data_IF_459402166055
#
_entry.id   IF_459402166055
#
_cell.length_a   1.000
_cell.length_b   1.000
_cell.length_c   1.000
_cell.angle_alpha   90.00
_cell.angle_beta   90.00
_cell.angle_gamma   90.00
#
_symmetry.space_group_name_H-M   'P 1'
#
loop_
_entity.id
_entity.type
_entity.pdbx_description
1 polymer ?
#
# COMPACT_ATOMS: atom_id res chain seq x y z
N UNK A 1 -4.69 12.93 1.61
CA UNK A 1 -4.03 12.72 0.73
C UNK A 1 -5.09 11.52 -0.33
N UNK A 2 -4.93 11.84 -1.61
CA UNK A 2 -5.66 11.21 -2.91
C UNK A 2 -4.46 11.20 -3.83
N UNK A 3 -4.84 10.10 -4.36
CA UNK A 3 -4.12 9.00 -5.26
C UNK A 3 -5.08 8.73 -6.35
N UNK A 4 -4.47 8.93 -7.55
CA UNK A 4 -5.58 8.24 -8.99
C UNK A 4 -4.64 8.15 -10.30
N UNK A 5 -5.58 6.54 -10.89
CA UNK A 5 -4.26 6.04 -11.61
C UNK A 5 -5.49 6.17 -13.00
N UNK A 6 -4.51 6.67 -13.94
CA UNK A 6 -5.23 6.79 -15.39
C UNK A 6 -5.47 5.51 -15.92
N UNK A 7 -6.66 4.82 -16.58
CA UNK A 7 -7.34 3.90 -17.11
C UNK A 7 -6.79 3.57 -18.64
N UNK A 8 -6.73 2.97 -19.31
CA UNK A 8 -6.64 2.71 -20.63
C UNK A 8 -8.25 3.69 -21.28
N UNK A 9 -9.06 3.76 -20.82
CA UNK A 9 -10.14 4.15 -21.51
C UNK A 9 -9.98 6.24 -21.03
N UNK A 10 -8.55 6.30 -20.32
CA UNK A 10 -8.15 7.81 -20.57
C UNK A 10 -9.21 8.70 -19.23
N UNK A 11 -9.63 7.79 -18.38
CA UNK A 11 -10.52 8.27 -17.15
C UNK A 11 -8.96 8.30 -15.63
N UNK A 12 -9.49 8.84 -14.82
CA UNK A 12 -8.53 8.90 -13.80
C UNK A 12 -9.95 8.27 -12.64
N UNK A 13 -8.76 7.40 -12.17
CA UNK A 13 -9.98 6.59 -11.19
C UNK A 13 -9.16 6.51 -9.68
N UNK A 14 -9.95 7.09 -9.01
CA UNK A 14 -9.14 7.21 -7.66
C UNK A 14 -9.06 5.58 -6.81
N UNK A 15 -7.69 5.48 -6.79
CA UNK A 15 -6.53 4.80 -5.98
C UNK A 15 -6.85 5.02 -4.25
N UNK A 16 -7.34 3.27 -4.06
CA UNK A 16 -7.70 2.99 -2.41
C UNK A 16 -5.77 3.19 -1.61
N UNK A 17 -6.29 4.40 -0.40
CA UNK A 17 -5.46 4.38 0.42
C UNK A 17 -5.95 3.61 1.92
N UNK A 18 -4.98 3.04 2.38
CA UNK A 18 -5.97 1.92 3.03
C UNK A 18 -4.56 1.82 4.62
N UNK A 19 -5.29 2.88 5.71
CA UNK A 19 -4.24 2.99 6.99
C UNK A 19 -3.79 3.96 6.71
N UNK A 20 -3.38 5.24 5.92
CA UNK A 20 -2.20 5.60 5.19
C UNK A 20 -1.26 5.57 4.25
N UNK A 21 -1.26 3.81 3.90
CA UNK A 21 -0.78 3.76 3.03
C UNK A 21 -1.19 3.12 1.43
N UNK A 22 -0.46 3.84 0.25
CA UNK A 22 -0.99 3.80 -0.42
C UNK A 22 -0.34 2.41 -2.02
N UNK A 23 -1.40 1.47 -2.27
CA UNK A 23 -0.35 0.33 -2.91
C UNK A 23 -0.50 0.88 -4.49
N UNK A 24 0.11 0.10 -5.36
CA UNK A 24 0.00 0.47 -6.64
C UNK A 24 -0.78 -0.87 -7.20
N UNK A 25 -1.47 0.10 -8.13
CA UNK A 25 -2.42 -1.12 -9.23
C UNK A 25 -2.08 -1.68 -10.62
N UNK A 26 -0.10 -0.89 -10.70
CA UNK A 26 0.50 -0.95 -11.68
C UNK A 26 1.93 -1.97 -11.58
N UNK A 27 2.62 -0.93 -10.62
CA UNK A 27 3.61 -1.86 -10.03
C UNK A 27 3.24 -2.63 -9.14
N UNK A 28 3.64 -4.26 -9.41
CA UNK A 28 3.84 -5.39 -8.25
C UNK A 28 4.53 -5.20 -7.22
N UNK A 29 3.88 -5.14 -5.98
CA UNK A 29 4.67 -5.35 -5.05
C UNK A 29 5.05 -3.97 -4.69
N UNK A 30 4.53 -2.83 -5.18
CA UNK A 30 4.86 -1.42 -4.80
C UNK A 30 3.82 -1.13 -4.02
N UNK A 31 4.41 -0.11 -2.92
CA UNK A 31 3.43 0.50 -1.69
C UNK A 31 4.46 1.74 -1.20
N UNK A 32 3.64 2.43 -0.45
CA UNK A 32 4.26 3.47 0.24
C UNK A 32 3.74 4.43 0.97
N UNK A 33 3.87 4.39 2.14
CA UNK A 33 3.17 5.19 3.56
C UNK A 33 2.92 6.67 2.47
N UNK A 34 1.95 7.34 3.05
CA UNK A 34 1.42 8.79 2.67
C UNK A 34 2.30 10.29 3.63
N UNK A 35 2.62 9.30 4.31
CA UNK A 35 3.51 10.38 5.42
C UNK A 35 4.85 10.32 5.15
N UNK A 36 5.02 9.39 4.70
CA UNK A 36 6.93 9.44 3.92
C UNK A 36 7.18 10.60 3.09
N UNK A 37 5.81 10.70 2.14
CA UNK A 37 6.09 11.57 1.01
C UNK A 37 6.43 13.27 1.56
N UNK A 38 6.15 13.43 2.40
CA UNK A 38 6.30 15.16 2.90
C UNK A 38 7.29 15.00 4.19
N UNK A 39 7.37 13.68 4.54
CA UNK A 39 8.32 13.48 5.74
C UNK A 39 10.23 14.12 5.64
N UNK A 40 10.83 14.51 6.80
CA UNK A 40 12.37 15.02 6.54
C UNK A 40 13.06 13.77 6.10
N UNK A 41 13.85 13.87 5.70
CA UNK A 41 14.71 12.74 4.63
C UNK A 41 15.43 11.89 6.17
N UNK A 42 15.52 12.17 7.19
CA UNK A 42 16.14 12.07 9.15
C UNK A 42 14.81 11.08 9.71
N UNK A 43 13.53 11.54 9.34
CA UNK A 43 12.42 10.55 9.66
C UNK A 43 11.70 9.49 9.25
N UNK A 44 12.69 9.40 7.60
CA UNK A 44 11.99 8.16 7.27
C UNK A 44 13.10 7.15 7.01
N UNK A 45 12.27 5.89 7.77
CA UNK A 45 13.11 4.60 7.96
C UNK A 45 13.97 4.40 6.65
N UNK A 46 15.35 3.73 7.44
CA UNK A 46 16.18 2.99 6.36
C UNK A 46 15.27 1.82 5.21
N UNK A 47 15.97 1.76 4.02
CA UNK A 47 15.02 0.75 3.51
C UNK A 47 15.24 -0.66 4.36
N UNK A 48 16.05 -1.17 5.19
CA UNK A 48 15.66 -2.56 5.85
C UNK A 48 14.35 -2.26 6.59
N UNK A 49 14.54 -1.50 7.50
CA UNK A 49 13.64 -0.86 8.60
C UNK A 49 11.82 -0.91 8.28
N UNK A 50 12.02 -0.53 6.73
CA UNK A 50 11.10 -0.26 5.85
C UNK A 50 10.41 -1.81 5.16
N UNK A 51 11.10 -2.72 5.21
CA UNK A 51 10.52 -4.25 4.65
C UNK A 51 10.16 -5.03 5.78
N UNK A 52 10.70 -4.57 7.11
CA UNK A 52 10.12 -5.62 8.25
C UNK A 52 8.70 -4.96 8.26
N UNK A 53 8.42 -3.93 8.62
CA UNK A 53 7.17 -3.57 9.05
C UNK A 53 6.22 -3.73 8.34
N UNK A 54 6.31 -4.22 7.07
CA UNK A 54 5.49 -4.51 5.78
C UNK A 54 5.14 -6.04 5.52
N UNK A 55 6.25 -7.05 5.96
CA UNK A 55 5.94 -8.16 6.07
C UNK A 55 4.72 -9.11 7.40
N UNK A 56 4.82 -7.88 7.50
CA UNK A 56 4.19 -8.34 9.02
C UNK A 56 2.01 -7.77 8.65
N UNK A 57 2.45 -7.50 7.23
CA UNK A 57 0.94 -6.82 6.90
C UNK A 57 0.61 -7.87 5.89
N UNK A 58 1.19 -9.21 5.54
CA UNK A 58 0.95 -9.90 4.16
C UNK A 58 0.62 -11.01 4.83
N UNK A 59 0.80 -11.46 5.98
CA UNK A 59 0.31 -12.72 6.49
C UNK A 59 -1.08 -12.76 7.43
N UNK A 60 -2.02 -11.72 6.60
CA UNK A 60 -3.53 -11.66 7.59
C UNK A 60 -4.45 -12.55 6.22
N UNK A 61 -4.37 -12.92 5.28
CA UNK A 61 -5.62 -13.39 4.01
C UNK A 61 -5.30 -14.98 4.10
N UNK A 62 -5.41 -15.89 5.25
CA UNK A 62 -5.61 -17.39 4.92
C UNK A 62 -6.39 -17.52 6.29
N UNK A 63 -7.58 -17.12 6.51
CA UNK A 63 -8.64 -18.26 7.53
C UNK A 63 -9.45 -17.99 7.53
N UNK A 64 -10.49 -18.04 6.56
CA UNK A 64 -11.68 -17.89 6.82
C UNK A 64 -12.91 -18.59 5.35
N UNK A 65 -12.49 -19.59 5.02
CA UNK A 65 -13.15 -20.13 4.38
C UNK A 65 -13.25 -21.85 4.84
N UNK A 66 -14.25 -22.73 5.76
CA UNK A 66 -14.46 -24.12 5.44
C UNK A 66 -14.87 -24.10 7.10
N UNK A 67 -16.09 -23.64 7.34
CA UNK A 67 -17.27 -24.21 8.50
C UNK A 67 -18.62 -23.82 7.70
N UNK A 68 -19.30 -24.52 7.22
CA UNK A 68 -21.04 -24.31 6.84
C UNK A 68 -20.98 -25.43 6.53
N UNK A 69 -21.51 -26.61 7.62
CA UNK A 69 -22.86 -26.73 8.11
C UNK A 69 -23.07 -27.93 6.83
#
# INVERSE_FOLDING_TARGET
>A
MRAFRLGSDGRFREMRIEGGILISDVIDGFWVKTDWLLADPEDIPKALDALEENEGKSEGNTKGDERRK
#
